data_IF_079406294135
#
_entry.id   IF_079406294135
#
_cell.length_a   1.000
_cell.length_b   1.000
_cell.length_c   1.000
_cell.angle_alpha   90.00
_cell.angle_beta   90.00
_cell.angle_gamma   90.00
#
_symmetry.space_group_name_H-M   'P 1'
#
loop_
_entity.id
_entity.type
_entity.pdbx_description
1 polymer ?
#
# COMPACT_ATOMS: atom_id res chain seq x y z
N UNK A 1 2.61 4.18 -24.89
CA UNK A 1 2.44 4.20 -23.84
C UNK A 1 1.45 3.15 -23.87
N UNK A 2 1.78 2.15 -23.36
CA UNK A 2 0.63 1.09 -23.06
C UNK A 2 -0.68 1.26 -22.62
N UNK A 3 -1.69 1.55 -22.64
CA UNK A 3 -2.90 1.64 -22.02
C UNK A 3 -2.84 0.39 -21.10
N UNK A 4 -3.76 0.46 -20.55
CA UNK A 4 -4.17 -0.76 -18.96
C UNK A 4 -4.96 -1.53 -20.36
N UNK A 5 -4.70 -2.84 -19.96
CA UNK A 5 -5.57 -4.08 -20.41
C UNK A 5 -7.46 -3.69 -20.29
N UNK A 6 -8.20 -4.43 -21.02
CA UNK A 6 -9.42 -3.95 -20.75
C UNK A 6 -9.65 -5.16 -19.36
N UNK A 7 -10.96 -4.88 -18.80
CA UNK A 7 -11.56 -5.55 -18.02
C UNK A 7 -11.62 -7.17 -18.52
N UNK A 8 -11.85 -7.14 -19.43
CA UNK A 8 -12.03 -8.94 -20.16
C UNK A 8 -10.62 -9.62 -20.41
N UNK A 9 -9.89 -8.93 -20.63
CA UNK A 9 -8.45 -9.05 -20.79
C UNK A 9 -7.96 -9.31 -20.01
N UNK A 10 -8.10 -8.47 -18.89
CA UNK A 10 -7.52 -8.40 -17.32
C UNK A 10 -8.14 -10.01 -16.90
N UNK A 11 -9.41 -10.31 -16.96
CA UNK A 11 -9.94 -11.13 -16.59
C UNK A 11 -9.18 -12.79 -17.05
N UNK A 12 -9.58 -12.64 -18.83
CA UNK A 12 -8.54 -13.53 -19.34
C UNK A 12 -7.03 -14.31 -18.46
N UNK A 13 -6.72 -12.83 -18.58
CA UNK A 13 -4.77 -13.01 -18.09
C UNK A 13 -4.85 -13.72 -17.03
N UNK A 14 -5.98 -13.22 -15.85
CA UNK A 14 -5.59 -13.92 -14.05
C UNK A 14 -6.37 -15.47 -14.76
N UNK A 15 -7.34 -15.85 -15.05
CA UNK A 15 -7.89 -17.08 -15.46
C UNK A 15 -6.30 -18.28 -16.17
N UNK A 16 -5.64 -17.90 -16.85
CA UNK A 16 -5.04 -18.48 -17.23
C UNK A 16 -3.65 -18.91 -16.54
N UNK A 17 -3.36 -17.63 -15.41
CA UNK A 17 -2.52 -18.04 -14.20
C UNK A 17 -2.97 -18.94 -13.11
N UNK A 18 -4.37 -18.76 -13.08
CA UNK A 18 -5.13 -19.59 -11.92
C UNK A 18 -5.12 -21.46 -12.60
N UNK A 19 -5.54 -21.85 -14.08
CA UNK A 19 -5.00 -22.69 -14.85
C UNK A 19 -3.94 -23.25 -15.09
N UNK A 20 -2.91 -22.54 -14.84
CA UNK A 20 -1.08 -23.04 -15.05
C UNK A 20 -0.56 -23.01 -16.39
N UNK A 21 -1.11 -21.81 -17.21
CA UNK A 21 -0.83 -21.83 -18.51
C UNK A 21 0.50 -21.39 -18.77
N UNK A 22 1.29 -22.80 -19.75
CA UNK A 22 2.66 -22.07 -20.18
C UNK A 22 3.51 -20.79 -19.57
N UNK A 23 2.62 -20.24 -20.70
CA UNK A 23 2.92 -18.66 -21.17
C UNK A 23 1.95 -17.20 -20.49
N UNK A 24 1.27 -17.91 -19.56
CA UNK A 24 0.18 -16.77 -18.91
C UNK A 24 1.24 -16.22 -17.78
N UNK A 25 2.34 -16.38 -16.97
CA UNK A 25 3.10 -15.59 -16.63
C UNK A 25 3.91 -14.47 -17.29
N UNK A 26 4.32 -14.72 -18.94
CA UNK A 26 4.61 -14.05 -19.49
C UNK A 26 3.81 -12.88 -20.02
N UNK A 27 2.72 -13.54 -20.59
CA UNK A 27 1.50 -12.89 -21.18
C UNK A 27 1.14 -11.53 -19.91
N UNK A 28 0.77 -12.08 -18.35
CA UNK A 28 0.75 -11.36 -17.91
C UNK A 28 1.10 -10.36 -17.31
N UNK A 29 2.98 -10.70 -17.46
CA UNK A 29 4.27 -9.73 -17.11
C UNK A 29 3.84 -8.38 -17.92
N UNK A 30 4.25 -8.67 -19.44
CA UNK A 30 3.81 -8.05 -20.78
C UNK A 30 3.08 -7.18 -20.75
N UNK A 31 1.44 -7.50 -19.92
CA UNK A 31 0.25 -6.62 -20.11
C UNK A 31 0.55 -5.73 -18.89
N UNK A 32 0.86 -5.89 -17.96
CA UNK A 32 0.77 -5.34 -16.51
C UNK A 32 1.97 -4.19 -16.40
N UNK A 33 3.28 -4.66 -16.59
CA UNK A 33 4.81 -3.81 -15.74
C UNK A 33 4.16 -2.47 -16.81
N UNK A 34 4.53 -2.30 -18.25
CA UNK A 34 4.30 -0.88 -18.36
C UNK A 34 3.69 0.18 -17.70
N UNK A 35 2.02 -0.27 -18.00
CA UNK A 35 0.74 0.57 -17.43
C UNK A 35 0.93 0.73 -15.78
N UNK A 36 2.12 -0.12 -15.33
CA UNK A 36 1.88 -0.39 -13.36
C UNK A 36 3.21 0.68 -13.83
N UNK A 37 4.28 0.78 -14.16
CA UNK A 37 5.41 1.63 -14.07
C UNK A 37 4.81 3.24 -14.85
N UNK A 38 4.15 3.44 -15.84
CA UNK A 38 3.41 4.10 -15.62
C UNK A 38 2.42 4.98 -15.05
N UNK A 39 1.87 3.97 -14.39
CA UNK A 39 1.00 4.63 -13.06
C UNK A 39 1.89 5.23 -11.99
N UNK A 40 2.84 4.48 -11.22
CA UNK A 40 4.02 4.98 -10.47
C UNK A 40 4.53 6.08 -10.98
N UNK A 41 4.92 6.77 -12.26
CA UNK A 41 5.39 7.54 -12.36
C UNK A 41 4.63 8.86 -12.54
N UNK A 42 3.63 8.87 -12.82
CA UNK A 42 2.38 9.65 -12.59
C UNK A 42 2.10 10.10 -11.20
N UNK A 43 2.00 8.92 -10.42
CA UNK A 43 1.84 9.45 -9.03
C UNK A 43 2.72 9.95 -7.85
N UNK A 44 3.84 9.34 -8.29
CA UNK A 44 5.22 9.82 -7.29
C UNK A 44 6.43 10.31 -8.42
N UNK A 45 6.53 11.45 -8.22
CA UNK A 45 6.97 12.86 -8.89
C UNK A 45 8.36 12.72 -7.94
N UNK A 46 9.25 12.54 -8.85
CA UNK A 46 10.84 12.80 -8.55
C UNK A 46 11.07 11.07 -7.67
N UNK A 47 10.51 10.09 -7.78
CA UNK A 47 10.97 8.90 -7.50
C UNK A 47 11.83 8.37 -8.83
N UNK A 48 12.81 7.72 -8.00
CA UNK A 48 14.11 6.69 -8.69
C UNK A 48 13.03 6.08 -9.95
N UNK A 49 13.78 5.66 -10.87
CA UNK A 49 13.34 4.71 -12.17
C UNK A 49 13.24 3.68 -12.08
N UNK A 50 14.50 2.92 -11.56
CA UNK A 50 15.03 1.88 -10.85
C UNK A 50 14.38 1.17 -10.16
N UNK A 51 13.69 2.06 -8.81
CA UNK A 51 12.96 1.62 -7.92
C UNK A 51 11.54 1.51 -8.21
N UNK A 52 10.70 2.26 -9.71
CA UNK A 52 9.70 2.14 -9.76
C UNK A 52 9.21 0.63 -10.83
N UNK A 53 10.45 0.37 -11.58
CA UNK A 53 10.19 -0.76 -12.16
C UNK A 53 10.77 -2.03 -11.11
N UNK A 54 11.33 -1.51 -9.94
CA UNK A 54 11.23 -2.97 -9.02
C UNK A 54 10.02 -3.37 -8.53
N UNK A 55 9.59 -2.08 -7.69
CA UNK A 55 8.26 -2.27 -7.36
C UNK A 55 7.03 -2.83 -8.44
N UNK A 56 7.00 -2.24 -9.32
CA UNK A 56 6.55 -2.93 -10.56
C UNK A 56 6.36 -4.45 -10.49
N UNK A 57 7.44 -4.81 -11.01
CA UNK A 57 8.19 -6.40 -11.00
C UNK A 57 7.54 -6.97 -9.99
N UNK A 58 8.25 -6.37 -8.51
CA UNK A 58 7.46 -7.12 -7.28
C UNK A 58 5.86 -7.41 -7.55
N UNK A 59 5.26 -6.42 -7.87
CA UNK A 59 3.67 -6.67 -7.51
C UNK A 59 3.17 -7.87 -8.42
N UNK A 60 4.05 -7.30 -9.58
CA UNK A 60 3.26 -8.47 -10.77
C UNK A 60 3.71 -10.28 -10.89
N UNK A 61 5.50 -10.31 -10.33
CA UNK A 61 5.68 -11.38 -10.00
C UNK A 61 5.23 -11.98 -8.70
N UNK A 62 4.83 -10.90 -7.39
CA UNK A 62 3.60 -11.67 -6.48
C UNK A 62 2.26 -12.42 -7.11
N UNK A 63 1.44 -11.65 -7.43
CA UNK A 63 0.64 -12.59 -8.14
C UNK A 63 0.79 -13.73 -9.19
N UNK A 64 1.79 -13.80 -10.09
CA UNK A 64 1.89 -14.72 -11.20
C UNK A 64 2.43 -16.20 -9.89
N UNK A 65 3.44 -15.74 -8.88
CA UNK A 65 3.69 -16.86 -8.06
C UNK A 65 2.95 -17.34 -7.46
N UNK A 66 1.61 -16.27 -6.70
CA UNK A 66 0.57 -16.62 -5.68
C UNK A 66 -0.41 -16.29 -5.97
N UNK A 67 -1.28 -16.86 -7.77
CA UNK A 67 -2.26 -16.28 -7.92
C UNK A 67 -3.58 -16.04 -6.72
N UNK A 68 -3.81 -16.44 -5.69
CA UNK A 68 -4.61 -17.06 -4.59
C UNK A 68 -4.41 -15.34 -3.90
N UNK A 69 -3.39 -14.36 -3.82
CA UNK A 69 -2.90 -13.38 -2.88
C UNK A 69 -4.61 -12.28 -3.73
N UNK A 70 -4.95 -12.57 -4.98
CA UNK A 70 -5.84 -11.37 -5.57
C UNK A 70 -7.23 -12.30 -5.34
N UNK A 71 -8.21 -11.57 -4.46
CA UNK A 71 -9.56 -11.78 -4.67
C UNK A 71 -10.61 -11.06 -5.51
N UNK A 72 -10.91 -11.36 -6.46
CA UNK A 72 -12.01 -10.98 -7.60
C UNK A 72 -13.37 -10.34 -7.03
N UNK A 73 -13.33 -10.74 -5.50
CA UNK A 73 -14.48 -10.32 -4.83
C UNK A 73 -14.42 -8.83 -4.24
N UNK A 74 -12.81 -8.84 -3.94
CA UNK A 74 -12.29 -7.49 -3.16
C UNK A 74 -12.07 -6.22 -3.96
N UNK A 75 -12.27 -6.52 -5.30
CA UNK A 75 -11.92 -5.59 -6.43
C UNK A 75 -10.98 -6.07 -8.11
N UNK A 76 -10.82 -5.02 -8.71
CA UNK A 76 -10.24 -5.25 -9.92
C UNK A 76 -8.61 -5.35 -9.40
N UNK A 77 -8.04 -6.48 -10.93
CA UNK A 77 -6.68 -6.99 -10.73
C UNK A 77 -5.76 -5.32 -11.00
N UNK A 78 -6.25 -4.66 -11.88
CA UNK A 78 -5.62 -3.38 -11.48
C UNK A 78 -5.51 -2.47 -10.35
N UNK A 79 -6.93 -2.43 -9.87
CA UNK A 79 -6.76 -1.52 -8.46
C UNK A 79 -5.63 -2.58 -7.77
N UNK A 80 -5.36 -4.19 -7.15
CA UNK A 80 -4.77 -4.60 -6.84
C UNK A 80 -3.38 -4.24 -6.54
N UNK A 81 -2.96 -4.27 -8.16
CA UNK A 81 -1.38 -4.56 -8.40
C UNK A 81 -0.76 -3.11 -8.36
N UNK A 82 -1.75 -1.90 -8.51
CA UNK A 82 -1.34 -0.44 -8.15
C UNK A 82 -1.18 -0.44 -6.61
N UNK A 83 -2.26 -1.21 -5.60
CA UNK A 83 -1.80 -0.82 -4.36
C UNK A 83 -0.78 -1.62 -3.87
N UNK A 84 -0.39 -2.89 -4.55
CA UNK A 84 0.79 -3.71 -4.09
C UNK A 84 2.19 -3.15 -4.74
N UNK A 85 2.29 -2.78 -5.87
CA UNK A 85 3.63 -1.39 -6.07
C UNK A 85 3.46 -0.50 -5.56
N UNK A 86 2.69 0.17 -4.81
CA UNK A 86 2.56 1.37 -4.15
C UNK A 86 3.14 1.56 -2.62
N UNK A 87 2.79 -0.26 -2.52
CA UNK A 87 3.49 -0.19 -0.87
C UNK A 87 4.54 -0.69 -1.17
N UNK A 88 5.64 -1.57 -2.24
CA UNK A 88 6.49 -1.75 -2.52
C UNK A 88 7.67 -0.62 -2.88
N UNK A 89 6.97 0.14 -3.50
CA UNK A 89 8.00 1.30 -4.01
C UNK A 89 7.85 2.30 -2.33
N UNK A 90 6.92 2.22 -1.41
CA UNK A 90 7.23 2.98 -0.30
C UNK A 90 8.25 2.21 0.36
N UNK A 91 8.67 0.75 0.67
CA UNK A 91 9.56 -0.05 1.48
C UNK A 91 10.64 -0.17 0.52
N UNK A 92 10.70 0.15 -0.71
CA UNK A 92 12.18 -0.15 -1.17
C UNK A 92 12.84 1.56 -0.67
N UNK A 93 12.27 2.88 -0.31
CA UNK A 93 12.66 3.81 -0.14
C UNK A 93 12.97 3.99 1.38
N UNK A 94 11.97 3.20 1.98
CA UNK A 94 12.10 3.18 3.45
C UNK A 94 13.74 2.35 4.07
N UNK A 95 13.44 1.55 2.90
CA UNK A 95 14.93 0.68 3.29
C UNK A 95 16.41 1.53 2.51
N UNK A 96 15.81 2.51 2.01
CA UNK A 96 16.82 2.96 0.97
C UNK A 96 17.50 4.32 2.25
N UNK A 97 16.20 5.03 2.76
CA UNK A 97 16.33 5.51 3.62
C UNK A 97 17.24 5.14 4.64
N UNK A 98 16.74 4.16 5.26
CA UNK A 98 17.70 3.41 6.48
C UNK A 98 19.01 2.90 5.87
N UNK A 99 19.44 2.53 4.78
CA UNK A 99 20.59 2.29 4.29
C UNK A 99 21.32 3.66 4.14
N UNK A 100 20.92 4.86 4.35
CA UNK A 100 21.56 5.92 3.98
C UNK A 100 22.06 6.88 5.11
N UNK A 101 21.21 6.23 6.11
CA UNK A 101 21.08 6.63 7.70
C UNK A 101 22.28 6.14 8.31
N UNK A 102 21.87 4.66 8.18
CA UNK A 102 22.95 3.54 8.70
C UNK A 102 24.35 3.54 8.05
N UNK A 103 24.28 4.21 6.98
CA UNK A 103 26.24 4.58 6.50
C UNK A 103 26.53 6.14 7.04
N UNK A 104 26.04 6.70 7.43
CA UNK A 104 26.02 8.04 8.09
C UNK A 104 26.63 7.37 9.79
N UNK A 105 25.42 6.77 9.93
CA UNK A 105 24.98 6.41 11.50
C UNK A 105 25.65 4.81 12.04
N UNK A 106 27.05 4.82 10.79
CA UNK A 106 27.65 3.75 11.26
C UNK A 106 29.13 4.12 12.40
N UNK A 107 28.51 5.63 12.84
CA UNK A 107 29.51 5.53 14.13
C UNK A 107 28.93 5.43 15.36
N UNK A 108 27.25 5.04 15.48
CA UNK A 108 26.77 4.49 16.33
C UNK A 108 25.68 3.47 16.50
N UNK A 109 25.77 2.47 17.68
CA UNK A 109 25.19 0.88 17.98
C UNK A 109 24.07 0.61 18.23
N UNK A 110 23.99 -0.31 18.01
CA UNK A 110 22.60 -1.19 18.50
C UNK A 110 21.54 -1.38 18.27
N UNK A 111 20.72 -2.91 18.04
CA UNK A 111 19.68 -3.22 17.60
C UNK A 111 18.57 -3.09 18.60
N UNK A 112 17.12 -3.86 18.48
CA UNK A 112 16.48 -4.26 18.90
C UNK A 112 15.05 -4.55 18.38
N UNK A 113 14.96 -6.06 18.16
CA UNK A 113 13.54 -6.52 17.68
C UNK A 113 12.00 -6.78 18.43
N UNK A 114 11.08 -7.00 17.61
CA UNK A 114 10.13 -7.36 18.59
C UNK A 114 8.46 -7.26 17.78
N UNK A 115 9.01 -9.01 17.60
CA UNK A 115 7.39 -9.34 16.44
C UNK A 115 5.80 -9.17 17.18
N UNK A 116 5.21 -9.21 16.63
CA UNK A 116 3.54 -8.81 17.13
C UNK A 116 2.17 -8.75 16.37
N UNK A 117 2.33 -10.30 15.98
CA UNK A 117 0.92 -9.83 15.02
C UNK A 117 -0.14 -10.47 15.55
N UNK A 118 -1.53 -9.30 14.91
CA UNK A 118 -2.43 -9.80 14.41
C UNK A 118 -3.50 -8.79 13.96
N UNK A 119 -3.65 -9.61 12.54
CA UNK A 119 -4.79 -8.83 11.33
C UNK A 119 -6.33 -8.95 11.66
N UNK A 120 -6.60 -7.82 12.67
CA UNK A 120 -7.67 -7.73 12.57
C UNK A 120 -8.69 -7.20 11.18
N UNK A 121 -9.73 -8.38 10.68
CA UNK A 121 -10.65 -8.40 10.08
C UNK A 121 -11.00 -7.36 9.21
N UNK A 122 -11.16 -7.24 7.84
CA UNK A 122 -11.45 -5.66 7.28
C UNK A 122 -11.04 -4.46 6.99
N UNK A 123 -9.69 -4.40 6.91
CA UNK A 123 -9.09 -2.91 6.12
C UNK A 123 -9.90 -2.59 4.75
N UNK A 124 -11.16 -2.69 4.85
CA UNK A 124 -11.51 -1.80 4.10
C UNK A 124 -11.17 -1.49 1.89
N UNK A 125 -12.42 -1.95 1.79
CA UNK A 125 -12.54 -1.32 0.18
C UNK A 125 -11.68 -0.36 -0.10
N UNK A 126 -10.80 -0.31 -0.76
CA UNK A 126 -10.22 1.13 -2.04
C UNK A 126 -10.52 2.19 -1.45
N UNK A 127 -9.42 2.81 -0.37
CA UNK A 127 -9.14 3.73 0.34
C UNK A 127 -9.71 5.25 -0.81
N UNK A 128 -9.18 4.58 -2.17
CA UNK A 128 -9.58 5.62 -3.32
C UNK A 128 -10.58 5.37 -4.20
N UNK A 129 -11.77 4.99 -3.60
CA UNK A 129 -12.92 5.25 -4.05
C UNK A 129 -13.55 6.45 -4.34
N UNK A 130 -14.00 6.80 -5.12
CA UNK A 130 -14.41 8.71 -5.86
C UNK A 130 -15.47 8.65 -4.91
N UNK A 131 -16.87 7.99 -4.23
CA UNK A 131 -17.47 8.05 -3.51
C UNK A 131 -16.89 7.91 -1.85
N UNK A 132 -15.62 8.11 -1.83
CA UNK A 132 -15.02 8.30 -0.54
C UNK A 132 -14.52 9.95 -0.29
N UNK A 133 -14.34 10.43 -1.53
CA UNK A 133 -13.74 11.54 -1.76
C UNK A 133 -14.57 12.77 -0.85
N UNK A 134 -15.60 12.73 -0.60
CA UNK A 134 -16.23 13.96 0.35
C UNK A 134 -15.68 13.60 1.63
N UNK A 135 -15.90 12.55 1.93
CA UNK A 135 -15.53 12.02 3.59
C UNK A 135 -14.23 12.19 3.77
N UNK A 136 -12.93 12.03 3.18
CA UNK A 136 -11.73 12.26 2.95
C UNK A 136 -11.86 13.41 2.96
N UNK A 137 -12.30 14.55 2.33
CA UNK A 137 -12.59 16.24 2.34
C UNK A 137 -13.15 16.39 3.64
N UNK A 138 -13.70 15.88 4.34
CA UNK A 138 -14.09 16.24 5.86
C UNK A 138 -13.70 15.10 6.67
N UNK A 139 -12.64 14.85 6.43
CA UNK A 139 -11.14 14.34 8.06
C UNK A 139 -11.01 15.65 8.35
N UNK A 140 -10.78 15.45 9.75
CA UNK A 140 -9.97 16.64 10.56
C UNK A 140 -8.81 17.04 10.31
N UNK A 141 -8.07 18.01 10.23
CA UNK A 141 -6.16 18.15 10.04
C UNK A 141 -5.81 17.65 10.58
N UNK A 142 -6.19 16.76 11.62
CA UNK A 142 -5.32 15.86 12.10
C UNK A 142 -5.53 14.66 11.94
N UNK A 143 -6.45 14.47 11.72
CA UNK A 143 -7.23 12.98 10.86
C UNK A 143 -6.47 12.72 9.28
N UNK A 144 -6.55 13.92 8.61
CA UNK A 144 -5.95 13.50 7.16
C UNK A 144 -4.19 12.70 7.31
N UNK A 145 -2.99 13.34 7.90
CA UNK A 145 -2.21 12.74 7.83
C UNK A 145 -1.91 11.67 8.46
N UNK A 146 -2.86 11.42 9.46
CA UNK A 146 -2.68 9.59 9.90
C UNK A 146 -3.67 9.02 9.56
N UNK A 147 -4.64 9.34 8.01
CA UNK A 147 -5.01 8.41 6.76
C UNK A 147 -4.45 7.86 5.86
N UNK A 148 -3.29 8.73 5.77
CA UNK A 148 -2.31 8.87 4.56
C UNK A 148 -1.63 7.73 4.97
N UNK A 149 -0.58 7.81 6.35
CA UNK A 149 -0.06 6.88 7.34
C UNK A 149 -0.81 6.02 6.93
N UNK A 150 -2.00 5.71 7.14
CA UNK A 150 -2.77 4.42 6.93
C UNK A 150 -2.76 3.55 5.88
N UNK A 151 -3.15 4.50 5.05
CA UNK A 151 -3.34 4.27 3.37
C UNK A 151 -1.81 4.11 2.53
N UNK A 152 -0.47 4.76 3.06
CA UNK A 152 0.77 4.56 2.74
C UNK A 152 0.99 2.73 3.34
N UNK A 153 0.21 2.14 4.30
CA UNK A 153 0.72 0.92 4.92
C UNK A 153 1.38 1.26 5.89
N UNK A 154 2.09 2.48 6.83
CA UNK A 154 2.62 2.35 7.86
C UNK A 154 2.19 2.08 9.12
N UNK A 155 3.19 1.20 9.37
CA UNK A 155 2.55 0.28 11.09
C UNK A 155 3.27 0.72 12.09
N UNK A 156 4.33 1.44 12.04
CA UNK A 156 4.81 2.36 13.11
C UNK A 156 4.25 3.43 13.94
N UNK A 157 3.99 2.83 15.54
CA UNK A 157 3.27 4.09 15.91
C UNK A 157 3.72 5.35 16.31
N UNK A 158 5.22 5.42 15.92
CA UNK A 158 5.99 6.37 16.17
C UNK A 158 5.82 7.30 14.86
N UNK A 159 5.55 6.70 13.71
CA UNK A 159 5.14 7.67 12.86
C UNK A 159 3.90 8.46 13.00
N UNK A 160 2.49 7.40 13.14
CA UNK A 160 2.00 8.09 13.96
C UNK A 160 1.94 8.90 15.22
N UNK A 161 2.71 8.91 15.77
CA UNK A 161 2.87 9.60 17.09
C UNK A 161 3.43 11.14 16.40
N UNK A 162 4.00 11.02 15.73
CA UNK A 162 4.96 12.44 15.26
C UNK A 162 3.90 13.25 14.41
N UNK A 163 2.58 12.91 13.94
CA UNK A 163 1.70 13.30 13.10
C UNK A 163 0.69 13.62 13.82
N UNK A 164 0.64 12.94 15.23
CA UNK A 164 -0.61 13.21 15.99
C UNK A 164 0.25 14.39 17.29
N UNK A 165 1.36 14.72 17.33
CA UNK A 165 1.86 15.22 18.17
C UNK A 165 2.51 14.63 19.68
N UNK A 166 2.04 13.59 19.78
CA UNK A 166 2.64 12.95 21.29
C UNK A 166 3.32 12.31 21.42
N UNK A 167 4.68 12.58 20.41
CA UNK A 167 6.09 12.07 20.50
C UNK A 167 6.80 11.39 21.85
N UNK A 168 6.35 13.28 22.51
CA UNK A 168 6.79 13.12 23.90
C UNK A 168 6.21 11.91 25.07
N UNK A 169 4.88 11.56 24.46
CA UNK A 169 4.20 10.53 25.50
C UNK A 169 4.80 9.83 25.91
N UNK A 170 4.38 8.78 26.96
CA UNK A 170 4.92 7.44 27.18
C UNK A 170 4.31 6.38 26.36
N UNK A 171 4.77 5.44 26.03
CA UNK A 171 5.09 4.21 24.86
C UNK A 171 3.38 3.74 24.74
N UNK A 172 2.95 3.22 25.82
CA UNK A 172 1.73 2.92 26.34
C UNK A 172 0.68 3.82 25.87
N UNK A 173 0.89 5.18 26.34
CA UNK A 173 -0.40 6.61 26.13
C UNK A 173 -0.29 6.64 24.04
N UNK A 174 0.87 6.71 23.42
CA UNK A 174 1.36 7.12 22.37
C UNK A 174 0.14 5.41 21.83
N UNK A 175 0.49 4.70 21.90
CA UNK A 175 -0.16 3.43 21.36
C UNK A 175 -1.58 3.60 21.34
N UNK A 176 -1.95 4.12 22.77
CA UNK A 176 -3.74 3.99 22.99
C UNK A 176 -4.37 5.02 22.10
N UNK A 177 -3.66 5.90 22.12
CA UNK A 177 -4.09 7.35 21.26
C UNK A 177 -3.84 7.16 19.65
N UNK A 178 -2.73 6.86 19.33
CA UNK A 178 -2.83 6.02 17.95
C UNK A 178 -3.55 5.21 17.76
N UNK A 179 -4.27 4.09 17.84
CA UNK A 179 -5.34 2.85 18.08
C UNK A 179 -6.44 3.60 18.02
N UNK A 180 -6.95 4.97 18.85
CA UNK A 180 -8.03 5.71 18.69
C UNK A 180 -8.29 6.17 17.81
N UNK A 181 -7.42 7.05 17.32
CA UNK A 181 -7.48 7.84 15.65
C UNK A 181 -8.15 7.00 14.52
N UNK A 182 -7.01 5.62 14.48
CA UNK A 182 -7.01 4.67 13.82
C UNK A 182 -8.49 4.24 13.62
N UNK A 183 -8.88 3.68 14.93
CA UNK A 183 -10.15 3.32 14.95
C UNK A 183 -11.70 4.40 14.87
N UNK A 184 -11.26 5.71 14.63
CA UNK A 184 -12.24 6.58 14.68
C UNK A 184 -12.03 6.90 12.64
N UNK A 185 -11.15 6.55 12.37
CA UNK A 185 -11.13 7.07 10.82
C UNK A 185 -11.77 5.62 10.15
N UNK A 186 -11.27 4.67 10.71
CA UNK A 186 -12.02 3.24 10.37
C UNK A 186 -13.32 3.11 10.58
N UNK A 187 -14.37 3.69 11.57
CA UNK A 187 -15.44 3.76 11.64
C UNK A 187 -16.14 4.87 11.05
N UNK A 188 -15.58 6.11 10.66
CA UNK A 188 -16.39 7.04 9.59
C UNK A 188 -16.51 6.38 8.48
N UNK A 189 -15.05 5.56 7.56
CA UNK A 189 -15.19 5.27 6.61
C UNK A 189 -15.91 3.81 6.36
N UNK A 190 -16.02 2.95 7.68
CA UNK A 190 -17.19 1.74 7.31
C UNK A 190 -18.55 2.41 6.90
N UNK A 191 -19.12 3.55 8.09
CA UNK A 191 -20.73 4.13 8.00
C UNK A 191 -20.89 5.11 6.39
N UNK A 192 -19.91 5.32 5.71
CA UNK A 192 -19.48 5.96 4.42
C UNK A 192 -19.94 4.87 3.27
N UNK A 193 -19.13 3.82 3.39
CA UNK A 193 -19.35 2.97 3.09
C UNK A 193 -20.35 1.58 2.52
N UNK A 194 -21.14 2.08 4.10
CA UNK A 194 -22.39 1.42 4.05
C UNK A 194 -23.59 2.19 3.97
N UNK A 195 -23.24 3.77 3.30
CA UNK A 195 -24.26 4.69 3.43
C UNK A 195 -24.49 5.16 2.34
N UNK A 196 -23.76 4.12 1.30
CA UNK A 196 -23.18 4.43 -0.29
C UNK A 196 -24.15 3.20 -1.10
#
# INVERSE_FOLDING_TARGET
>A
MKDWPDPDECAALYQGLLTGGAVAPSDFAAAFLDPLVAFLRGTRHGADDHALHTAAEEAVLSVIHRPAVYDPARGTIVAFLRMAATADLNNLRTKEARHQRNREDRECVELADGDGNTPTSDELRSFDHPALAEVLAALDPTERPVFELMRTGERRTEAYAAVLGITGWPAEERAREVKRVKERIMKRLQRAAEAL
#
